data_IF_233762840000
#
_entry.id   IF_233762840000
#
_cell.length_a   1.000
_cell.length_b   1.000
_cell.length_c   1.000
_cell.angle_alpha   90.00
_cell.angle_beta   90.00
_cell.angle_gamma   90.00
#
_symmetry.space_group_name_H-M   'P 1'
#
loop_
_entity.id
_entity.type
_entity.pdbx_description
1 polymer ?
#
# COMPACT_ATOMS: atom_id res chain seq x y z
N UNK A 1 23.97 1.94 6.34
CA UNK A 1 22.77 0.87 6.16
C UNK A 1 21.68 0.98 5.87
N UNK A 2 21.61 0.80 4.66
CA UNK A 2 19.83 0.82 4.25
C UNK A 2 18.80 0.40 4.81
N UNK A 3 18.01 1.14 4.99
CA UNK A 3 16.26 0.80 5.76
C UNK A 3 15.60 0.00 4.55
N UNK A 4 15.24 -1.44 4.16
CA UNK A 4 14.38 -2.25 3.61
C UNK A 4 13.07 -2.05 3.91
N UNK A 5 11.91 -1.48 3.14
CA UNK A 5 10.83 -1.34 3.78
C UNK A 5 10.01 -1.75 2.54
N UNK A 6 8.61 -2.45 2.65
CA UNK A 6 7.34 -2.63 1.93
C UNK A 6 6.90 -1.26 1.58
N UNK A 7 6.85 -0.36 0.30
CA UNK A 7 6.11 0.43 -0.34
C UNK A 7 4.78 0.04 -0.56
N UNK A 8 3.77 0.52 -0.22
CA UNK A 8 2.26 0.53 -0.73
C UNK A 8 1.78 1.08 -1.44
N UNK A 9 0.97 1.09 -2.61
CA UNK A 9 0.26 1.92 -3.46
C UNK A 9 -0.94 1.66 -4.16
N UNK A 10 -2.05 2.51 -3.34
CA UNK A 10 -3.60 1.46 -4.40
C UNK A 10 -3.48 1.80 -5.98
N UNK A 11 -3.61 0.90 -6.96
CA UNK A 11 -3.77 0.86 -8.25
C UNK A 11 -5.44 1.77 -8.12
N UNK A 12 -4.92 3.08 -8.91
CA UNK A 12 -5.70 4.21 -9.48
C UNK A 12 -6.81 3.54 -10.72
N UNK A 13 -6.26 2.84 -11.49
CA UNK A 13 -6.72 1.74 -12.70
C UNK A 13 -7.62 0.88 -12.67
N UNK A 14 -7.27 0.07 -11.85
CA UNK A 14 -8.21 -1.61 -11.34
C UNK A 14 -9.49 -1.15 -10.93
N UNK A 15 -10.47 -1.60 -11.55
CA UNK A 15 -11.88 -0.90 -11.84
C UNK A 15 -12.45 -2.59 -10.73
N UNK A 16 -13.41 -1.84 -10.14
CA UNK A 16 -14.21 -2.81 -9.07
C UNK A 16 -13.67 -3.62 -7.61
N UNK A 17 -13.94 -4.47 -7.18
CA UNK A 17 -13.55 -5.04 -6.14
C UNK A 17 -12.39 -5.80 -6.54
N UNK A 18 -11.52 -5.95 -5.74
CA UNK A 18 -10.45 -6.77 -5.81
C UNK A 18 -10.09 -8.03 -4.22
N UNK A 19 -10.74 -9.37 -4.69
CA UNK A 19 -11.01 -10.42 -3.94
C UNK A 19 -9.81 -11.36 -3.91
N UNK A 20 -8.98 -11.54 -5.41
CA UNK A 20 -8.23 -12.47 -5.73
C UNK A 20 -6.81 -11.61 -6.23
N UNK A 21 -5.96 -12.07 -5.46
CA UNK A 21 -4.16 -10.96 -5.70
C UNK A 21 -4.07 -10.69 -6.94
N UNK A 22 -4.32 -11.94 -7.55
CA UNK A 22 -3.77 -12.08 -9.30
C UNK A 22 -5.02 -11.20 -10.42
N UNK A 23 -6.22 -10.62 -9.85
CA UNK A 23 -6.87 -10.29 -10.61
C UNK A 23 -6.46 -8.85 -10.94
N UNK A 24 -5.73 -7.96 -10.03
CA UNK A 24 -5.47 -6.92 -10.10
C UNK A 24 -3.93 -6.69 -10.71
N UNK A 25 -3.08 -7.86 -11.00
CA UNK A 25 -1.61 -7.89 -10.88
C UNK A 25 -1.57 -6.77 -12.48
N UNK A 26 -1.96 -7.05 -13.44
CA UNK A 26 -2.01 -6.54 -14.85
C UNK A 26 -2.17 -4.89 -14.19
N UNK A 27 -2.83 -4.58 -13.52
CA UNK A 27 -3.01 -3.21 -12.78
C UNK A 27 -1.86 -2.43 -12.18
N UNK A 28 -0.72 -3.04 -11.56
CA UNK A 28 -0.01 -2.88 -10.75
C UNK A 28 1.46 -2.46 -11.93
N UNK A 29 1.38 -3.48 -13.13
CA UNK A 29 2.82 -3.39 -13.81
C UNK A 29 3.46 -1.97 -14.35
N UNK A 30 2.58 -1.00 -13.94
CA UNK A 30 2.68 0.48 -15.17
C UNK A 30 3.88 0.94 -13.64
N UNK A 31 4.32 0.72 -12.35
CA UNK A 31 5.13 1.47 -11.84
C UNK A 31 6.56 0.48 -10.63
N UNK A 32 6.66 -0.39 -11.97
CA UNK A 32 7.76 -1.14 -11.47
C UNK A 32 7.46 -2.16 -9.69
N UNK A 33 6.41 -2.44 -9.91
CA UNK A 33 5.61 -3.06 -8.43
C UNK A 33 5.98 -4.57 -8.63
N UNK A 34 6.70 -5.11 -8.23
CA UNK A 34 7.26 -6.60 -7.63
C UNK A 34 6.05 -7.45 -7.25
N UNK A 35 4.82 -7.34 -6.25
CA UNK A 35 4.28 -7.91 -6.52
C UNK A 35 2.35 -6.96 -5.57
N UNK A 36 1.58 -7.97 -5.81
CA UNK A 36 0.14 -6.93 -5.39
C UNK A 36 -0.55 -7.95 -4.06
N UNK A 37 -1.36 -7.09 -3.81
CA UNK A 37 -2.71 -7.81 -2.67
C UNK A 37 -3.42 -7.29 -2.91
N UNK A 38 -5.01 -7.76 -2.60
CA UNK A 38 -6.23 -6.90 -2.44
C UNK A 38 -6.14 -7.04 -0.74
N UNK A 39 -6.51 -5.97 -0.44
CA UNK A 39 -7.11 -5.65 0.89
C UNK A 39 -8.20 -6.04 1.34
N UNK A 40 -8.15 -6.31 2.80
CA UNK A 40 -9.03 -7.19 3.26
C UNK A 40 -11.07 -6.71 3.32
N UNK A 41 -10.80 -5.37 3.88
CA UNK A 41 -12.55 -4.88 4.07
C UNK A 41 -12.83 -3.87 2.66
N UNK A 42 -11.66 -3.56 2.31
CA UNK A 42 -11.83 -1.91 1.18
C UNK A 42 -11.80 -2.57 -0.02
N UNK A 43 -11.16 -3.81 0.06
CA UNK A 43 -10.84 -4.73 -1.24
C UNK A 43 -10.76 -4.06 -2.43
N UNK A 44 -9.82 -3.03 -2.31
CA UNK A 44 -8.61 -2.21 -2.78
C UNK A 44 -7.77 -3.13 -3.73
N UNK A 45 -7.18 -2.67 -4.72
CA UNK A 45 -5.83 -3.26 -5.38
C UNK A 45 -4.45 -2.45 -4.31
N UNK A 46 -3.63 -3.60 -3.73
CA UNK A 46 -2.67 -2.77 -3.54
C UNK A 46 -1.34 -3.18 -4.22
N UNK A 47 -0.56 -2.21 -4.53
CA UNK A 47 0.69 -2.87 -5.36
C UNK A 47 1.50 -2.65 -4.52
N UNK A 48 2.76 -3.32 -4.55
CA UNK A 48 3.86 -3.35 -3.35
C UNK A 48 5.19 -3.50 -3.84
N UNK A 49 5.80 -2.75 -3.72
CA UNK A 49 7.54 -3.14 -3.61
C UNK A 49 8.35 -2.74 -2.52
N UNK A 50 9.44 -3.72 -2.94
CA UNK A 50 11.00 -3.36 -1.36
C UNK A 50 11.08 -1.18 -2.49
N UNK A 51 10.76 -0.86 -1.17
CA UNK A 51 11.53 0.60 -1.12
C UNK A 51 12.87 0.51 -0.18
N UNK A 52 13.83 0.98 -0.97
CA UNK A 52 15.37 1.80 -0.14
C UNK A 52 14.96 3.09 0.30
N UNK A 53 14.66 3.32 1.68
CA UNK A 53 15.07 4.53 2.10
C UNK A 53 16.49 5.25 2.53
N UNK A 54 17.52 5.94 2.02
CA UNK A 54 18.31 6.46 2.51
C UNK A 54 18.35 7.51 3.19
N UNK A 55 18.55 6.81 4.72
CA UNK A 55 18.33 8.07 5.81
C UNK A 55 19.02 9.58 6.01
N UNK A 56 17.74 10.43 5.01
CA UNK A 56 17.82 11.39 5.27
C UNK A 56 17.03 11.98 6.49
N UNK A 57 18.14 12.43 6.59
CA UNK A 57 17.89 13.81 8.23
C UNK A 57 16.53 14.52 8.35
N UNK A 58 15.34 14.55 8.90
CA UNK A 58 14.80 15.21 9.62
C UNK A 58 13.92 16.60 8.86
N UNK A 59 13.64 16.22 7.41
CA UNK A 59 12.60 16.88 6.64
C UNK A 59 11.80 15.83 6.13
N UNK A 60 11.18 15.01 6.71
CA UNK A 60 10.03 14.71 6.34
C UNK A 60 8.85 15.13 7.39
N UNK A 61 8.45 16.00 7.42
CA UNK A 61 7.34 16.58 8.12
C UNK A 61 6.08 17.11 7.22
N UNK A 62 5.84 17.03 5.92
CA UNK A 62 4.87 18.24 4.87
C UNK A 62 4.69 17.00 4.16
N UNK A 63 4.47 15.50 4.29
CA UNK A 63 3.52 14.53 3.60
C UNK A 63 2.55 14.18 4.72
N UNK A 64 2.40 14.46 5.49
CA UNK A 64 1.72 13.33 6.58
C UNK A 64 -0.16 13.55 6.19
N UNK A 65 -0.82 14.12 5.05
CA UNK A 65 -2.01 14.24 5.15
C UNK A 65 -2.68 13.13 4.83
N UNK A 66 -2.25 12.55 3.18
CA UNK A 66 -2.07 11.49 2.47
C UNK A 66 -2.17 10.01 3.79
N UNK A 67 -0.90 9.90 4.09
CA UNK A 67 -0.24 8.79 5.41
C UNK A 67 -1.37 8.93 6.13
N UNK A 68 -1.75 9.65 6.49
CA UNK A 68 -2.78 9.68 7.98
C UNK A 68 -4.14 8.80 7.60
N UNK A 69 -4.43 9.12 6.68
CA UNK A 69 -6.14 8.77 6.49
C UNK A 69 -5.97 6.69 5.71
N UNK A 70 -4.34 6.64 5.46
CA UNK A 70 -4.28 4.99 5.22
C UNK A 70 -3.78 4.41 6.46
N UNK A 71 -2.88 5.14 7.20
CA UNK A 71 -2.79 4.29 8.58
C UNK A 71 -4.15 4.21 9.50
N UNK A 72 -5.37 5.46 9.06
CA UNK A 72 -6.62 5.00 9.92
C UNK A 72 -7.29 4.15 9.40
N UNK A 73 -7.49 3.38 8.17
CA UNK A 73 -8.05 2.83 6.89
C UNK A 73 -7.28 1.13 7.70
N UNK A 74 -5.83 1.29 7.98
CA UNK A 74 -5.79 0.05 8.06
C UNK A 74 -5.65 -1.14 9.76
N UNK A 75 -5.47 0.37 10.41
CA UNK A 75 -5.76 0.01 11.94
C UNK A 75 -7.60 0.11 11.54
N UNK A 76 -8.04 0.03 11.39
CA UNK A 76 -9.25 -0.15 11.30
C UNK A 76 -9.25 -1.64 10.96
N UNK A 77 -8.94 -2.03 9.74
CA UNK A 77 -8.86 -3.34 9.55
C UNK A 77 -8.22 -3.93 10.38
N UNK A 78 -7.42 -4.08 11.38
CA UNK A 78 -6.76 -5.05 12.03
C UNK A 78 -7.79 -5.45 13.19
N UNK A 79 -8.82 -3.77 13.84
CA UNK A 79 -9.29 -3.95 15.19
C UNK A 79 -10.45 -4.80 14.50
N UNK A 80 -11.33 -4.79 13.31
CA UNK A 80 -12.61 -5.34 13.00
C UNK A 80 -11.65 -7.41 12.83
N UNK A 81 -10.32 -7.33 12.60
CA UNK A 81 -10.40 -8.83 12.09
C UNK A 81 -9.69 -9.19 13.38
N UNK A 82 -10.44 -8.74 14.40
CA UNK A 82 -9.66 -9.29 16.23
C UNK A 82 -10.84 -9.79 17.12
N UNK A 83 -11.81 -10.36 15.89
CA UNK A 83 -12.95 -11.49 16.59
C UNK A 83 -13.12 -12.58 15.79
#
# INVERSE_FOLDING_TARGET
MQAQQICKSHCQTFKGLCFIDSSCRKACLAKEFTDVHCSKLLRKCLCTKICVFDKISNEVKTTLGGEAKFLSEALLEEEIMME
#
